data_IF_575425536985
#
_entry.id   IF_575425536985
#
_cell.length_a   1.000
_cell.length_b   1.000
_cell.length_c   1.000
_cell.angle_alpha   90.00
_cell.angle_beta   90.00
_cell.angle_gamma   90.00
#
_symmetry.space_group_name_H-M   'P 1'
#
loop_
_entity.id
_entity.type
_entity.pdbx_description
1 polymer ?
#
# COMPACT_ATOMS: atom_id res chain seq x y z
N UNK A 1 -3.71 -12.34 0.42
CA UNK A 1 -3.67 -12.96 -1.40
C UNK A 1 -2.75 -14.11 -0.57
N UNK A 2 -3.21 -14.87 0.30
CA UNK A 2 -2.06 -15.95 0.41
C UNK A 2 -2.02 -17.10 -0.28
N UNK A 3 -3.24 -17.69 -1.45
CA UNK A 3 -3.18 -18.08 -2.47
C UNK A 3 -1.70 -17.78 -3.68
N UNK A 4 -1.81 -16.92 -3.96
CA UNK A 4 -0.87 -16.05 -5.00
C UNK A 4 0.52 -16.19 -4.22
N UNK A 5 0.60 -15.93 -3.06
CA UNK A 5 2.09 -16.63 -2.61
C UNK A 5 2.92 -17.96 -2.65
N UNK A 6 1.69 -18.75 -2.45
CA UNK A 6 2.28 -20.24 -2.12
C UNK A 6 2.07 -20.38 -3.56
N UNK A 7 1.29 -20.01 -4.76
CA UNK A 7 1.52 -20.85 -5.97
C UNK A 7 0.05 -21.76 -6.12
N UNK A 8 0.41 -22.23 -7.45
CA UNK A 8 -0.24 -23.69 -7.89
C UNK A 8 0.44 -24.79 -6.91
N UNK A 9 -0.71 -25.62 -6.37
CA UNK A 9 1.05 -26.63 -5.39
C UNK A 9 1.84 -26.34 -4.91
N UNK A 10 2.26 -25.38 -3.90
CA UNK A 10 2.90 -24.58 -3.11
C UNK A 10 4.04 -24.48 -3.96
N UNK A 11 4.26 -24.94 -5.33
CA UNK A 11 5.55 -24.83 -6.58
C UNK A 11 5.80 -23.28 -6.15
N UNK A 12 5.57 -22.39 -6.25
CA UNK A 12 6.56 -20.85 -6.09
C UNK A 12 6.82 -21.18 -4.61
N UNK A 13 6.52 -21.27 -3.62
CA UNK A 13 7.23 -21.23 -2.61
C UNK A 13 8.40 -22.43 -2.39
N UNK A 14 8.17 -23.04 -3.18
CA UNK A 14 9.45 -24.02 -2.67
C UNK A 14 10.60 -23.68 -3.72
N UNK A 15 10.38 -23.17 -5.16
CA UNK A 15 10.81 -22.06 -5.41
C UNK A 15 12.05 -21.35 -4.97
N UNK A 16 11.27 -20.11 -4.71
CA UNK A 16 11.37 -19.36 -3.81
C UNK A 16 12.50 -19.75 -2.28
N UNK A 17 11.84 -20.69 -1.94
CA UNK A 17 12.84 -21.72 -0.94
C UNK A 17 14.08 -22.14 -1.28
N UNK A 18 14.08 -22.71 -2.30
CA UNK A 18 15.23 -22.92 -3.24
C UNK A 18 16.24 -21.97 -3.50
N UNK A 19 16.27 -21.06 -3.86
CA UNK A 19 17.06 -19.93 -4.67
C UNK A 19 17.47 -19.19 -3.14
N UNK A 20 16.92 -18.96 -1.99
CA UNK A 20 17.22 -18.32 -0.50
C UNK A 20 17.95 -19.40 0.34
N UNK A 21 17.69 -20.59 0.01
CA UNK A 21 18.48 -21.48 0.29
C UNK A 21 20.00 -21.34 0.19
N UNK A 22 20.34 -21.71 -1.29
CA UNK A 22 21.27 -21.61 -1.85
C UNK A 22 22.30 -20.34 -1.52
N UNK A 23 21.66 -19.17 -0.92
CA UNK A 23 21.88 -17.92 -0.79
C UNK A 23 21.98 -17.37 0.81
N UNK A 24 21.17 -18.34 1.73
CA UNK A 24 21.15 -17.60 3.01
C UNK A 24 20.50 -18.91 3.65
N UNK A 25 19.91 -18.66 4.72
CA UNK A 25 19.18 -20.00 6.11
C UNK A 25 17.55 -19.48 5.74
N UNK A 26 17.07 -20.62 6.10
CA UNK A 26 15.35 -20.75 5.62
C UNK A 26 14.49 -19.73 6.08
N UNK A 27 13.59 -19.62 5.47
CA UNK A 27 12.47 -18.82 5.46
C UNK A 27 11.19 -19.14 6.64
N UNK A 28 10.52 -18.50 7.02
CA UNK A 28 9.34 -18.15 7.87
C UNK A 28 8.37 -17.42 7.30
N UNK A 29 7.45 -17.96 6.59
CA UNK A 29 6.35 -17.23 6.26
C UNK A 29 5.18 -16.73 7.60
N UNK A 30 5.27 -15.75 8.16
CA UNK A 30 3.87 -15.22 9.14
C UNK A 30 2.72 -14.57 9.06
N UNK A 31 2.00 -15.04 8.57
CA UNK A 31 0.68 -14.05 8.12
C UNK A 31 0.14 -12.95 9.00
N UNK A 32 0.56 -11.57 8.17
CA UNK A 32 -0.13 -10.32 8.87
C UNK A 32 -1.30 -10.25 9.49
N UNK A 33 -1.69 -10.57 10.50
CA UNK A 33 -2.80 -10.44 11.45
C UNK A 33 -4.40 -9.42 10.73
N UNK A 34 -3.57 -7.96 9.96
CA UNK A 34 -4.57 -6.71 10.45
C UNK A 34 -3.95 -6.48 9.11
N UNK A 35 -3.89 -7.12 7.73
CA UNK A 35 -3.49 -6.60 6.70
C UNK A 35 -4.65 -4.57 6.13
N UNK A 36 -5.42 -4.45 6.77
CA UNK A 36 -6.10 -3.66 6.70
C UNK A 36 -5.18 -2.05 7.37
N UNK A 37 -4.27 -2.24 8.07
CA UNK A 37 -3.62 -1.59 8.77
C UNK A 37 -2.65 -1.56 8.83
N UNK A 38 -2.03 -2.36 7.52
CA UNK A 38 -0.95 -1.98 6.71
C UNK A 38 -0.46 -1.11 5.66
N UNK A 39 0.26 0.02 5.97
CA UNK A 39 0.34 1.22 5.12
C UNK A 39 1.15 0.59 3.28
N UNK A 40 2.25 -0.41 3.47
CA UNK A 40 2.09 -0.98 2.71
C UNK A 40 1.25 -1.80 1.44
N UNK A 41 0.44 -2.34 1.90
CA UNK A 41 -0.60 -3.58 1.48
C UNK A 41 -2.01 -2.22 0.87
N UNK A 42 -2.10 -1.28 2.02
CA UNK A 42 -2.82 -0.14 1.15
C UNK A 42 -2.36 0.78 -0.26
N UNK A 43 -1.05 1.09 -0.09
CA UNK A 43 -0.41 1.19 -0.85
C UNK A 43 -0.45 0.66 -2.28
N UNK A 44 -0.05 -0.62 -2.04
CA UNK A 44 -0.08 -1.68 -3.12
C UNK A 44 -1.30 -1.83 -3.82
N UNK A 45 -2.84 -1.68 -2.62
CA UNK A 45 -4.25 -1.24 -3.51
C UNK A 45 -3.98 -0.51 -4.47
N UNK A 46 -3.77 0.77 -3.83
CA UNK A 46 -3.89 2.15 -4.42
C UNK A 46 -3.56 1.82 -5.95
N UNK A 47 -2.39 1.11 -6.06
CA UNK A 47 -1.66 1.13 -7.29
C UNK A 47 -2.17 0.39 -7.92
N UNK A 48 -2.50 -1.50 -7.91
CA UNK A 48 -3.51 -2.05 -8.25
C UNK A 48 -5.22 -0.96 -9.08
N UNK A 49 -5.37 -0.40 -8.06
CA UNK A 49 -6.77 0.46 -8.64
C UNK A 49 -6.27 1.63 -9.41
N UNK A 50 -5.00 2.35 -9.38
CA UNK A 50 -5.06 2.95 -10.27
C UNK A 50 -4.43 2.50 -12.11
N UNK A 51 -3.42 1.24 -11.82
CA UNK A 51 -3.59 0.73 -12.94
C UNK A 51 -4.70 -0.11 -13.82
N UNK A 52 -6.00 -0.15 -12.97
CA UNK A 52 -7.34 -0.42 -13.66
C UNK A 52 -7.51 0.64 -14.03
N UNK A 53 -7.15 2.05 -14.43
CA UNK A 53 -8.06 3.18 -15.07
C UNK A 53 -9.27 3.66 -13.85
N UNK A 54 -8.97 3.09 -12.92
CA UNK A 54 -10.23 4.19 -11.82
C UNK A 54 -9.73 5.78 -11.66
N UNK A 55 -10.56 6.22 -11.97
CA UNK A 55 -10.64 7.81 -11.38
C UNK A 55 -9.52 7.97 -9.91
N UNK A 56 -8.54 8.89 -10.05
CA UNK A 56 -7.88 9.03 -8.53
C UNK A 56 -8.72 8.87 -7.17
N UNK A 57 -9.40 10.27 -7.26
CA UNK A 57 -10.27 10.46 -6.45
C UNK A 57 -11.09 8.97 -5.74
N UNK A 58 -11.65 8.28 -6.93
CA UNK A 58 -12.47 7.06 -6.21
C UNK A 58 -11.56 6.46 -6.08
N UNK A 59 -10.53 5.96 -6.28
CA UNK A 59 -9.44 4.82 -5.99
C UNK A 59 -9.25 5.23 -4.43
N UNK A 60 -8.98 6.77 -4.13
CA UNK A 60 -8.32 7.25 -3.27
C UNK A 60 -9.26 6.95 -2.11
N UNK A 61 -10.63 7.51 -2.05
CA UNK A 61 -11.98 7.33 -1.22
C UNK A 61 -12.29 5.97 -1.19
N UNK A 62 -12.19 5.29 -1.89
CA UNK A 62 -12.62 3.78 -1.77
C UNK A 62 -11.51 2.76 -0.90
N UNK A 63 -9.88 2.93 -0.47
CA UNK A 63 -9.06 2.50 -0.28
C UNK A 63 -8.74 3.52 1.61
N UNK A 64 -9.51 4.94 1.46
CA UNK A 64 -9.78 5.50 2.71
C UNK A 64 -10.57 5.18 3.60
N UNK A 65 -12.14 5.04 3.18
CA UNK A 65 -13.05 4.17 3.72
C UNK A 65 -12.69 2.87 4.44
N UNK A 66 -11.91 1.73 3.63
CA UNK A 66 -11.80 0.26 4.23
C UNK A 66 -10.31 0.59 4.79
N UNK A 67 -10.07 1.44 5.19
CA UNK A 67 -9.00 1.75 6.79
C UNK A 67 -9.65 2.13 7.53
N UNK A 68 -10.38 3.61 7.56
CA UNK A 68 -11.59 3.66 8.62
C UNK A 68 -12.61 2.92 9.03
N UNK A 69 -13.11 1.80 8.45
CA UNK A 69 -13.51 0.47 8.89
C UNK A 69 -12.84 -0.54 9.27
N UNK A 70 -11.62 -0.80 9.51
CA UNK A 70 -10.57 -1.26 10.16
C UNK A 70 -10.16 -0.61 11.32
N UNK A 71 -10.94 0.38 11.88
CA UNK A 71 -10.29 1.11 13.79
C UNK A 71 -9.23 2.00 13.53
N UNK A 72 -8.70 2.24 12.17
CA UNK A 72 -7.47 3.13 12.23
C UNK A 72 -8.36 4.27 12.60
N UNK A 73 -7.45 5.35 13.10
CA UNK A 73 -7.41 6.91 13.98
C UNK A 73 -7.61 7.63 13.45
N UNK A 74 -6.47 7.15 12.23
CA UNK A 74 -6.93 8.71 11.12
C UNK A 74 -5.64 8.21 10.13
N UNK A 75 -5.96 8.25 8.83
CA UNK A 75 -5.18 8.07 7.64
C UNK A 75 -4.46 9.49 6.74
N UNK A 76 -3.61 9.45 6.10
CA UNK A 76 -2.96 10.48 5.23
C UNK A 76 -2.60 9.80 3.82
N UNK A 77 -3.12 9.99 2.52
CA UNK A 77 -2.82 9.64 1.38
C UNK A 77 -2.38 10.65 0.50
N UNK A 78 -1.30 10.76 0.26
CA UNK A 78 -0.95 11.51 -0.94
C UNK A 78 -0.29 11.12 -2.03
N UNK A 79 -1.04 11.33 -3.53
CA UNK A 79 -0.66 11.18 -4.60
C UNK A 79 -0.14 12.33 -5.36
N UNK A 80 0.88 12.27 -6.06
CA UNK A 80 1.73 13.11 -6.50
C UNK A 80 2.44 12.89 -8.30
N UNK A 81 2.26 13.42 -8.75
CA UNK A 81 2.78 13.49 -9.83
C UNK A 81 1.87 14.14 -11.23
N UNK A 82 1.49 13.41 -12.57
CA UNK A 82 0.80 14.13 -13.62
C UNK A 82 -0.23 13.09 -13.88
N UNK A 83 -1.29 13.73 -12.64
CA UNK A 83 -2.62 13.64 -12.95
C UNK A 83 -3.45 13.78 -13.81
N UNK A 84 -3.58 15.19 -14.35
CA UNK A 84 -4.57 15.56 -15.60
C UNK A 84 -4.04 16.46 -16.40
N UNK A 85 -2.53 16.74 -16.44
CA UNK A 85 -1.83 17.49 -16.85
C UNK A 85 -0.47 17.05 -17.36
N UNK A 86 0.12 18.05 -17.90
CA UNK A 86 1.79 17.43 -18.28
C UNK A 86 2.53 18.32 -17.23
N UNK A 87 2.35 18.89 -16.05
CA UNK A 87 2.78 19.53 -15.10
C UNK A 87 2.66 18.66 -13.85
N UNK A 88 3.05 18.36 -12.64
CA UNK A 88 3.41 17.43 -11.97
C UNK A 88 2.15 18.29 -10.63
N UNK A 89 1.15 17.56 -9.98
CA UNK A 89 0.37 17.98 -9.13
C UNK A 89 0.25 17.27 -7.98
N UNK A 90 0.71 17.90 -6.57
CA UNK A 90 0.29 16.72 -5.74
C UNK A 90 -1.29 16.74 -5.20
N UNK A 91 -2.04 15.60 -4.60
CA UNK A 91 -3.52 15.55 -4.08
C UNK A 91 -3.00 14.99 -2.74
N UNK A 92 -3.61 15.40 -1.50
CA UNK A 92 -3.39 15.00 -0.45
C UNK A 92 -4.96 15.02 0.08
N UNK A 93 -4.80 13.36 0.54
CA UNK A 93 -6.57 12.93 1.36
C UNK A 93 -6.12 12.50 2.76
N UNK A 94 -7.05 12.92 3.27
CA UNK A 94 -6.75 13.14 4.95
C UNK A 94 -8.32 12.97 5.31
N UNK A 95 -8.03 12.70 6.46
CA UNK A 95 -9.44 11.64 7.22
C UNK A 95 -9.00 11.92 8.74
N UNK A 96 -9.74 11.12 9.78
CA UNK A 96 -9.59 11.28 11.26
C UNK A 96 -8.35 12.20 11.46
N UNK A 97 -7.93 11.61 12.78
CA UNK A 97 -6.88 12.24 13.91
C UNK A 97 -5.39 11.93 12.73
N UNK A 98 -4.95 12.93 12.58
CA UNK A 98 -3.19 12.40 12.08
C UNK A 98 -2.39 13.50 12.80
N UNK A 99 -1.66 13.03 13.70
CA UNK A 99 -0.30 13.58 13.97
C UNK A 99 0.53 13.88 13.00
N UNK A 100 1.28 14.72 12.98
CA UNK A 100 2.34 15.35 11.94
C UNK A 100 3.74 15.42 13.10
N UNK A 101 4.11 15.51 14.16
CA UNK A 101 4.72 15.94 14.98
C UNK A 101 4.67 14.31 15.79
N UNK A 102 6.77 13.79 16.16
CA UNK A 102 6.56 12.73 16.47
C UNK A 102 6.32 11.19 15.73
N UNK A 103 6.75 10.23 15.91
CA UNK A 103 6.50 8.88 15.25
C UNK A 103 5.89 8.41 15.50
N UNK A 104 4.24 8.45 15.47
CA UNK A 104 3.06 7.45 16.06
C UNK A 104 2.57 6.77 14.78
N UNK A 105 3.50 7.08 13.53
CA UNK A 105 2.39 6.95 12.37
C UNK A 105 3.13 5.66 11.53
N UNK A 106 2.64 4.74 11.47
CA UNK A 106 3.18 4.16 10.53
C UNK A 106 3.03 4.83 9.21
N UNK A 107 4.18 5.10 8.50
CA UNK A 107 4.27 5.69 7.01
C UNK A 107 5.13 4.78 5.99
N UNK A 108 4.40 4.56 4.58
CA UNK A 108 4.80 3.95 3.75
C UNK A 108 4.73 5.23 2.81
N UNK A 109 6.07 5.43 1.95
CA UNK A 109 6.14 5.66 0.80
C UNK A 109 6.59 4.87 -0.57
N UNK A 110 5.82 4.69 -1.30
CA UNK A 110 5.79 3.61 -2.65
C UNK A 110 6.34 4.55 -3.60
N UNK A 111 6.93 4.33 -4.38
CA UNK A 111 7.48 4.92 -5.36
C UNK A 111 7.03 4.23 -6.81
N UNK A 112 5.98 5.20 -7.64
CA UNK A 112 5.94 4.59 -8.56
C UNK A 112 4.49 3.47 -9.25
N UNK A 113 3.34 3.99 -9.56
CA UNK A 113 2.75 3.49 -10.11
C UNK A 113 2.98 3.52 -11.65
N UNK A 114 3.46 2.93 -12.61
CA UNK A 114 3.66 3.05 -14.19
C UNK A 114 2.08 3.26 -14.77
N UNK A 115 1.96 4.83 -15.14
CA UNK A 115 0.74 5.07 -16.20
C UNK A 115 1.64 5.40 -17.32
N UNK A 116 0.70 5.17 -18.82
CA UNK A 116 0.77 5.82 -19.69
C UNK A 116 1.14 6.88 -19.80
N UNK A 117 0.93 7.95 -19.04
CA UNK A 117 1.62 9.28 -18.91
C UNK A 117 2.67 9.62 -17.95
N UNK A 118 3.25 8.52 -17.32
CA UNK A 118 4.20 8.42 -16.84
C UNK A 118 4.01 8.20 -15.23
N UNK A 119 5.08 8.38 -14.29
CA UNK A 119 4.78 7.86 -12.95
C UNK A 119 4.45 8.77 -12.15
N UNK A 120 3.65 7.58 -10.80
CA UNK A 120 2.87 8.54 -9.79
C UNK A 120 3.30 8.06 -8.86
N UNK A 121 3.63 9.19 -8.09
CA UNK A 121 3.77 8.63 -6.72
C UNK A 121 2.98 7.96 -5.67
N UNK A 122 3.03 7.80 -4.56
CA UNK A 122 1.73 7.63 -3.54
C UNK A 122 2.53 7.43 -2.21
N UNK A 123 1.89 8.07 -1.35
CA UNK A 123 2.36 8.14 -0.07
C UNK A 123 1.36 7.73 0.94
N UNK A 124 1.10 6.91 1.57
CA UNK A 124 0.05 6.32 2.69
C UNK A 124 0.81 6.13 4.21
N UNK A 125 0.82 7.20 4.93
CA UNK A 125 -0.12 7.10 6.53
C UNK A 125 -0.59 6.60 6.95
N UNK A 126 -0.93 5.56 7.95
CA UNK A 126 -1.52 5.51 8.91
C UNK A 126 -1.53 5.54 10.55
N UNK A 127 -2.70 6.00 10.93
CA UNK A 127 -2.20 6.55 12.47
C UNK A 127 -3.46 5.15 13.10
N UNK A 128 -2.38 4.23 13.85
CA UNK A 128 -2.91 3.35 14.56
C UNK A 128 -3.69 3.62 15.75
N UNK A 129 -4.79 2.67 15.69
CA UNK A 129 -5.22 2.70 17.31
C UNK A 129 -4.10 2.31 18.76
N UNK A 130 -4.30 2.95 19.01
CA UNK A 130 -3.47 2.84 20.60
C UNK A 130 -4.19 1.94 21.02
N UNK A 131 -3.80 0.32 21.35
CA UNK A 131 -4.09 -0.75 22.28
C UNK A 131 -3.05 -1.86 22.84
#
# INVERSE_FOLDING_TARGET
RTQKVLGESDHHIRELNAVVKKRFIELNDEKVATRSLCAIAQAESLCYKLIGGLAVRRACYGVLRFIMESCAKGYEVVVSGKLRGQRAKSMTFVDGMMIHSDDPCKEYSATATPLRQGELGIQVKIVLPWD
#
